data_IF_961942810109
#
_entry.id   IF_961942810109
#
_cell.length_a   1.000
_cell.length_b   1.000
_cell.length_c   1.000
_cell.angle_alpha   90.00
_cell.angle_beta   90.00
_cell.angle_gamma   90.00
#
_symmetry.space_group_name_H-M   'P 1'
#
loop_
_entity.id
_entity.type
_entity.pdbx_description
1 polymer ?
#
# COMPACT_ATOMS: atom_id res chain seq x y z
N UNK A 1 4.20 -8.83 -17.20
CA UNK A 1 3.86 -8.08 -17.23
C UNK A 1 1.89 -7.71 -16.18
N UNK A 2 1.78 -8.90 -16.90
CA UNK A 2 0.10 -9.29 -16.69
C UNK A 2 0.18 -9.23 -15.01
N UNK A 3 0.86 -9.32 -13.60
CA UNK A 3 0.84 -9.44 -12.69
C UNK A 3 0.30 -8.25 -12.22
N UNK A 4 0.87 -6.83 -12.80
CA UNK A 4 0.42 -5.18 -12.23
C UNK A 4 -0.44 -5.32 -12.59
N UNK A 5 -1.70 -5.81 -12.81
CA UNK A 5 -2.78 -4.74 -13.48
C UNK A 5 -3.85 -5.87 -12.68
N UNK A 6 -4.99 -5.54 -12.16
CA UNK A 6 -6.34 -6.20 -11.60
C UNK A 6 -7.10 -7.28 -13.25
N UNK A 7 -7.47 -8.12 -12.59
CA UNK A 7 -7.69 -9.34 -13.21
C UNK A 7 -9.42 -8.59 -13.95
N UNK A 8 -9.23 -8.75 -15.61
CA UNK A 8 -10.15 -8.21 -16.40
C UNK A 8 -10.15 -6.81 -16.84
N UNK A 9 -8.49 -6.03 -16.26
CA UNK A 9 -8.73 -4.48 -16.66
C UNK A 9 -7.75 -5.27 -17.79
N UNK A 10 -8.35 -4.12 -19.49
CA UNK A 10 -7.83 -3.63 -20.31
C UNK A 10 -6.21 -3.79 -20.36
N UNK A 11 -5.90 -4.62 -21.48
CA UNK A 11 -3.95 -4.42 -21.32
C UNK A 11 -4.19 -3.17 -21.41
N UNK A 12 -3.17 -2.20 -20.53
CA UNK A 12 -2.70 -0.88 -20.95
C UNK A 12 -1.23 -1.31 -21.52
N UNK A 13 -0.72 -0.28 -22.45
CA UNK A 13 -0.12 -0.40 -23.24
C UNK A 13 1.07 0.51 -21.65
N UNK A 14 2.03 -0.08 -21.62
CA UNK A 14 2.61 0.25 -20.25
C UNK A 14 4.48 0.06 -21.21
N UNK A 15 4.52 1.49 -21.27
CA UNK A 15 6.06 2.07 -21.75
C UNK A 15 6.44 1.25 -20.53
N UNK A 16 7.49 0.50 -20.44
CA UNK A 16 8.44 -0.23 -19.02
C UNK A 16 9.29 1.26 -19.34
N UNK A 17 8.91 2.14 -17.86
CA UNK A 17 9.69 2.65 -17.60
C UNK A 17 10.92 1.81 -16.79
N UNK A 18 11.89 1.25 -17.56
CA UNK A 18 13.14 0.68 -17.04
C UNK A 18 13.48 1.80 -15.76
N UNK A 19 12.95 1.05 -14.33
CA UNK A 19 13.45 1.10 -13.38
C UNK A 19 13.48 1.95 -12.25
N UNK A 20 13.61 2.96 -12.43
CA UNK A 20 13.95 4.40 -11.30
C UNK A 20 12.98 5.71 -11.11
N UNK A 21 11.99 5.19 -11.55
CA UNK A 21 11.01 6.10 -11.36
C UNK A 21 9.74 5.17 -11.02
N UNK A 22 8.57 5.86 -10.04
CA UNK A 22 7.15 5.52 -9.16
C UNK A 22 6.66 5.65 -10.95
N UNK A 23 5.87 5.00 -11.35
CA UNK A 23 4.80 4.69 -12.28
C UNK A 23 4.08 6.04 -11.56
N UNK A 24 2.82 6.03 -12.83
CA UNK A 24 2.06 7.40 -12.83
C UNK A 24 0.49 6.14 -12.54
N UNK A 25 0.36 5.38 -11.47
CA UNK A 25 -0.24 4.35 -11.50
C UNK A 25 -0.77 4.39 -9.44
N UNK A 26 -1.85 5.11 -9.47
CA UNK A 26 -2.03 4.75 -8.48
C UNK A 26 -3.20 3.69 -7.99
N UNK A 27 -2.99 3.10 -7.43
CA UNK A 27 -3.26 1.65 -6.42
C UNK A 27 -4.57 1.95 -4.95
N UNK A 28 -5.48 0.93 -5.36
CA UNK A 28 -6.45 0.93 -4.12
C UNK A 28 -6.90 0.04 -3.94
N UNK A 29 -7.45 -0.61 -2.72
CA UNK A 29 -7.94 -1.98 -2.18
C UNK A 29 -9.73 -1.88 -1.61
N UNK A 30 -10.54 -2.68 -2.29
CA UNK A 30 -11.33 -2.45 -1.69
C UNK A 30 -12.07 -4.03 -1.59
N UNK A 31 -12.93 -4.54 -1.17
CA UNK A 31 -13.38 -6.48 -0.68
C UNK A 31 -14.44 -6.56 -1.99
N UNK A 32 -14.82 -5.39 -3.05
CA UNK A 32 -15.49 -5.80 -4.29
C UNK A 32 -15.51 -4.85 -5.42
N UNK A 33 -15.09 -4.95 -6.35
CA UNK A 33 -15.03 -3.74 -7.56
C UNK A 33 -16.39 -2.97 -7.58
N UNK A 34 -17.60 -3.48 -6.64
CA UNK A 34 -18.56 -2.53 -6.73
C UNK A 34 -18.49 -1.65 -5.62
N UNK A 35 -18.26 -0.46 -5.65
CA UNK A 35 -17.77 0.74 -4.97
C UNK A 35 -19.08 1.44 -4.71
N UNK A 36 -19.42 1.47 -3.39
CA UNK A 36 -20.30 2.26 -2.60
C UNK A 36 -20.59 3.57 -3.17
N UNK A 37 -21.33 4.22 -3.48
CA UNK A 37 -21.72 5.89 -4.13
C UNK A 37 -21.09 6.92 -3.29
N UNK A 38 -20.65 7.15 -2.52
CA UNK A 38 -19.89 7.86 -1.63
C UNK A 38 -18.47 7.55 -1.78
N UNK A 39 -17.83 6.49 -1.95
CA UNK A 39 -16.41 5.89 -2.10
C UNK A 39 -15.89 6.50 -3.75
N UNK A 40 -17.33 5.79 -4.58
CA UNK A 40 -17.04 5.99 -6.33
C UNK A 40 -17.26 8.10 -6.36
N UNK A 41 -17.43 8.47 -5.46
CA UNK A 41 -17.48 10.17 -5.55
C UNK A 41 -16.50 10.67 -4.78
N UNK A 42 -15.94 10.14 -4.15
CA UNK A 42 -14.45 10.77 -3.32
C UNK A 42 -13.47 10.26 -4.72
N UNK A 43 -13.51 9.21 -4.53
CA UNK A 43 -12.59 8.51 -5.97
C UNK A 43 -12.79 9.09 -7.21
N UNK A 44 -13.43 9.77 -7.96
CA UNK A 44 -13.38 10.37 -9.08
C UNK A 44 -13.33 12.14 -8.35
N UNK A 45 -12.71 12.31 -7.38
CA UNK A 45 -12.57 13.89 -6.75
C UNK A 45 -10.88 13.73 -7.02
N UNK A 46 -10.62 12.37 -6.57
CA UNK A 46 -8.68 11.97 -6.20
C UNK A 46 -8.50 11.95 -7.67
N UNK A 47 -9.69 11.15 -9.31
CA UNK A 47 -9.04 11.39 -10.31
C UNK A 47 -8.75 12.37 -10.80
N UNK A 48 -10.01 13.53 -10.55
CA UNK A 48 -10.06 14.48 -11.22
C UNK A 48 -8.49 15.64 -11.24
N UNK A 49 -8.20 15.54 -9.82
CA UNK A 49 -6.94 16.07 -9.14
C UNK A 49 -5.89 15.29 -9.57
N UNK A 50 -5.82 14.10 -9.95
CA UNK A 50 -4.67 13.77 -10.72
C UNK A 50 -4.24 12.99 -12.36
N UNK A 51 -4.95 13.92 -13.15
CA UNK A 51 -5.62 13.49 -14.69
C UNK A 51 -4.24 12.53 -15.22
N UNK A 52 -3.20 12.98 -14.43
CA UNK A 52 -2.04 12.15 -15.34
C UNK A 52 -2.22 10.45 -14.85
N UNK A 53 -2.64 10.32 -13.64
CA UNK A 53 -2.43 9.10 -13.17
C UNK A 53 -3.43 7.92 -13.15
N UNK A 54 -3.23 6.83 -13.44
CA UNK A 54 -4.25 6.07 -13.82
C UNK A 54 -4.60 5.56 -12.77
N UNK A 55 -5.65 5.31 -12.25
CA UNK A 55 -6.47 4.95 -10.84
C UNK A 55 -6.90 2.94 -10.95
N UNK A 56 -6.33 2.24 -10.32
CA UNK A 56 -6.90 1.14 -10.47
C UNK A 56 -7.53 0.89 -8.90
N UNK A 57 -8.65 0.11 -9.22
CA UNK A 57 -9.14 -0.68 -8.07
C UNK A 57 -8.71 -2.27 -7.96
N UNK A 58 -8.37 -2.63 -7.25
CA UNK A 58 -7.82 -3.84 -6.78
C UNK A 58 -8.87 -5.03 -5.22
N UNK A 59 -10.05 -5.86 -6.07
CA UNK A 59 -10.46 -6.47 -5.24
C UNK A 59 -10.10 -7.42 -4.40
N UNK A 60 -10.37 -8.30 -3.32
CA UNK A 60 -9.68 -9.32 -2.88
C UNK A 60 -9.44 -10.38 -4.03
N UNK A 61 -10.16 -10.55 -4.94
CA UNK A 61 -9.53 -11.38 -5.59
C UNK A 61 -8.66 -11.42 -6.61
N UNK A 62 -8.20 -9.65 -7.10
CA UNK A 62 -7.25 -9.68 -7.77
C UNK A 62 -5.77 -9.57 -6.51
N UNK A 63 -6.01 -9.46 -5.53
CA UNK A 63 -5.10 -8.72 -4.29
C UNK A 63 -4.76 -10.74 -4.43
N UNK A 64 -5.75 -11.81 -4.02
CA UNK A 64 -5.13 -13.14 -4.01
C UNK A 64 -4.57 -13.95 -5.46
N UNK A 65 -4.93 -13.39 -5.91
CA UNK A 65 -4.50 -13.95 -7.34
C UNK A 65 -2.89 -13.21 -7.83
N UNK A 66 -2.75 -11.93 -7.64
CA UNK A 66 -1.23 -11.20 -7.39
C UNK A 66 -0.76 -12.15 -6.07
N UNK A 67 -1.12 -12.37 -5.12
CA UNK A 67 -0.58 -13.21 -4.19
C UNK A 67 0.42 -13.96 -4.62
N UNK A 68 -0.33 -15.09 -5.10
CA UNK A 68 -0.14 -16.50 -5.61
C UNK A 68 0.55 -16.59 -6.84
N UNK A 69 1.04 -15.47 -7.59
CA UNK A 69 1.12 -15.87 -9.29
C UNK A 69 2.37 -14.69 -9.14
N UNK A 70 2.66 -13.32 -8.27
CA UNK A 70 3.34 -12.13 -8.53
C UNK A 70 4.57 -12.06 -7.06
N UNK A 71 3.66 -12.51 -5.63
CA UNK A 71 4.83 -12.01 -4.46
C UNK A 71 5.55 -13.33 -4.35
N UNK A 72 6.64 -12.28 -3.69
CA UNK A 72 7.99 -13.52 -2.99
C UNK A 72 7.17 -14.50 -2.08
N UNK A 73 7.62 -15.58 -2.13
CA UNK A 73 7.02 -17.00 -1.69
C UNK A 73 6.72 -16.64 0.11
N UNK A 74 7.75 -16.08 0.97
CA UNK A 74 7.20 -15.72 2.37
C UNK A 74 5.96 -14.74 2.50
N UNK A 75 6.13 -13.52 1.91
CA UNK A 75 5.34 -12.28 1.65
C UNK A 75 3.80 -13.25 1.50
N UNK A 76 4.02 -13.95 0.11
CA UNK A 76 2.41 -15.25 0.65
C UNK A 76 2.45 -15.81 1.41
N UNK A 77 3.20 -16.55 1.83
CA UNK A 77 3.28 -17.15 3.21
C UNK A 77 2.39 -16.38 3.97
N UNK A 78 2.97 -15.21 4.08
CA UNK A 78 2.41 -14.15 5.40
C UNK A 78 0.94 -13.50 5.05
N UNK A 79 0.48 -13.45 3.94
CA UNK A 79 -0.71 -13.05 3.70
C UNK A 79 -1.87 -13.96 3.56
N UNK A 80 -1.23 -15.44 3.37
CA UNK A 80 -2.38 -16.20 3.72
C UNK A 80 -2.61 -17.06 4.65
N UNK A 81 -1.44 -16.93 5.95
CA UNK A 81 -1.77 -17.04 6.70
C UNK A 81 -2.72 -16.31 7.62
N UNK A 82 -2.90 -14.55 7.02
CA UNK A 82 -3.94 -13.62 7.97
C UNK A 82 -5.63 -14.59 7.24
N UNK A 83 -6.36 -14.99 8.21
CA UNK A 83 -7.77 -15.23 8.25
C UNK A 83 -8.69 -14.58 7.41
N UNK A 84 -8.94 -14.87 5.97
CA UNK A 84 -9.78 -14.24 5.02
C UNK A 84 -10.53 -13.04 5.32
N UNK A 85 -11.39 -13.25 6.67
CA UNK A 85 -12.04 -12.47 7.00
C UNK A 85 -11.67 -11.33 7.29
N UNK A 86 -10.17 -10.97 7.66
CA UNK A 86 -9.57 -9.69 8.55
C UNK A 86 -8.97 -9.14 7.04
N UNK A 87 -9.84 -8.76 5.99
CA UNK A 87 -9.70 -7.98 4.80
C UNK A 87 -8.40 -6.65 5.14
N UNK A 88 -8.14 -6.28 5.75
CA UNK A 88 -7.62 -4.83 5.95
C UNK A 88 -5.94 -5.45 6.42
N UNK A 89 -6.02 -6.44 6.99
CA UNK A 89 -4.60 -6.90 7.57
C UNK A 89 -3.81 -7.60 6.23
N UNK A 90 -5.08 -8.58 5.39
CA UNK A 90 -4.38 -8.70 4.17
C UNK A 90 -3.22 -7.50 3.01
N UNK A 91 -4.72 -6.58 3.50
CA UNK A 91 -4.71 -4.95 2.21
C UNK A 91 -2.87 -4.49 2.58
N UNK A 92 -3.02 -4.68 3.89
CA UNK A 92 -1.77 -4.48 4.38
C UNK A 92 -0.80 -4.92 4.05
N UNK A 93 -0.26 -6.09 3.64
CA UNK A 93 0.65 -7.13 3.26
C UNK A 93 0.49 -6.79 1.97
N UNK A 94 -0.35 -6.89 1.29
CA UNK A 94 -0.28 -6.63 -0.21
C UNK A 94 -0.29 -5.40 -0.87
N UNK A 95 -0.35 -3.76 0.19
CA UNK A 95 0.16 -2.75 -0.36
C UNK A 95 1.62 -2.78 -0.82
N UNK A 96 2.58 -3.48 0.41
CA UNK A 96 4.06 -3.71 -0.20
C UNK A 96 4.47 -4.26 -1.15
N UNK A 97 3.98 -5.75 -0.90
CA UNK A 97 4.23 -6.54 -2.28
C UNK A 97 3.86 -5.84 -3.48
N UNK A 98 2.86 -5.36 -3.62
CA UNK A 98 2.51 -4.89 -4.69
C UNK A 98 3.26 -3.78 -5.18
N UNK A 99 3.48 -2.86 -4.77
CA UNK A 99 4.40 -1.40 -4.91
C UNK A 99 5.98 -1.89 -4.68
N UNK A 100 6.62 -3.19 -4.05
CA UNK A 100 7.57 -4.20 -4.37
C UNK A 100 7.96 -3.87 -5.91
N UNK A 101 6.88 -4.70 -6.67
CA UNK A 101 6.72 -5.77 -7.47
C UNK A 101 6.41 -4.57 -8.76
N UNK A 102 5.08 -3.90 -8.64
CA UNK A 102 4.98 -3.04 -9.54
C UNK A 102 5.51 -1.56 -9.71
N UNK A 103 5.75 -0.99 -8.20
CA UNK A 103 6.19 0.50 -8.20
C UNK A 103 4.49 0.88 -8.21
N UNK A 104 4.38 2.02 -7.95
CA UNK A 104 3.68 2.96 -7.92
C UNK A 104 3.08 3.63 -6.82
N UNK A 105 1.97 4.44 -6.50
CA UNK A 105 1.48 5.13 -5.15
C UNK A 105 0.25 3.81 -4.79
N UNK A 106 0.55 3.71 -3.48
CA UNK A 106 -0.96 3.07 -2.84
C UNK A 106 -1.62 3.82 -2.33
N UNK A 107 -2.72 4.42 -2.05
CA UNK A 107 -3.60 5.03 -1.55
C UNK A 107 -4.87 4.93 -1.31
N UNK A 108 -4.72 4.74 0.21
CA UNK A 108 -6.38 4.35 0.79
C UNK A 108 -7.57 4.91 0.44
N UNK A 109 -8.80 3.93 0.00
CA UNK A 109 -9.86 4.73 -0.58
C UNK A 109 -10.42 5.45 0.05
N UNK A 110 -10.49 5.42 1.40
CA UNK A 110 -10.95 6.76 2.01
C UNK A 110 -9.96 7.73 2.20
N UNK A 111 -9.02 7.85 1.93
CA UNK A 111 -7.90 8.93 2.23
C UNK A 111 -8.11 9.85 0.80
N UNK A 112 -7.95 11.11 1.69
CA UNK A 112 -7.99 12.83 0.48
C UNK A 112 -6.76 13.26 0.67
N UNK A 113 -6.26 13.55 -0.74
CA UNK A 113 -5.62 14.30 -1.30
C UNK A 113 -5.76 15.95 -1.14
N UNK A 114 -5.04 16.83 -0.61
CA UNK A 114 -5.42 18.42 -1.08
C UNK A 114 -4.99 18.85 -2.06
N UNK A 115 -3.62 18.10 -2.62
CA UNK A 115 -3.47 18.85 -3.95
C UNK A 115 -2.22 17.20 -4.78
N UNK A 116 -2.22 17.88 -5.97
CA UNK A 116 -1.94 16.89 -6.84
C UNK A 116 -0.65 16.32 -6.41
N UNK A 117 -0.83 15.00 -6.56
CA UNK A 117 0.32 14.06 -6.40
C UNK A 117 1.55 14.53 -7.43
N UNK A 118 1.64 15.12 -8.51
CA UNK A 118 2.49 15.77 -9.16
C UNK A 118 3.29 17.08 -8.77
N UNK A 119 2.62 17.30 -8.01
CA UNK A 119 3.18 18.68 -7.31
C UNK A 119 4.12 18.55 -5.76
N UNK A 120 3.93 17.19 -5.72
CA UNK A 120 5.12 17.22 -4.28
C UNK A 120 5.41 15.61 -4.04
N UNK A 121 5.08 14.99 -5.38
CA UNK A 121 5.79 13.57 -5.24
C UNK A 121 7.03 13.66 -6.02
N UNK A 122 8.10 13.17 -5.26
CA UNK A 122 9.57 12.74 -6.25
C UNK A 122 9.38 11.43 -6.47
N UNK A 123 9.40 11.02 -8.19
CA UNK A 123 9.35 10.00 -8.81
C UNK A 123 10.37 9.00 -8.05
N UNK A 124 11.59 9.60 -8.12
CA UNK A 124 12.55 8.69 -8.08
C UNK A 124 12.93 8.27 -6.51
N UNK A 125 12.26 8.91 -5.49
CA UNK A 125 11.88 7.87 -4.31
C UNK A 125 11.25 7.65 -3.68
N UNK A 126 11.43 6.81 -2.33
CA UNK A 126 10.11 6.21 -2.14
C UNK A 126 9.55 6.67 -1.19
N UNK A 127 8.53 7.09 -0.92
CA UNK A 127 7.45 8.08 -0.05
C UNK A 127 6.47 7.36 0.65
N UNK A 128 6.74 7.49 1.95
CA UNK A 128 6.11 7.01 3.69
C UNK A 128 5.11 8.23 3.89
N UNK A 129 4.05 8.22 4.00
CA UNK A 129 2.99 9.32 4.62
C UNK A 129 3.67 9.47 6.60
N UNK A 130 2.94 10.17 6.92
CA UNK A 130 3.16 10.45 7.95
C UNK A 130 1.99 11.22 8.40
N UNK A 131 1.77 10.59 9.58
CA UNK A 131 0.24 11.14 10.75
C UNK A 131 0.87 12.19 11.64
N UNK A 132 1.02 13.11 12.25
CA UNK A 132 0.76 14.39 13.30
C UNK A 132 0.36 13.57 14.35
N UNK A 133 1.53 13.10 15.39
CA UNK A 133 0.97 12.40 16.04
C UNK A 133 0.40 13.53 17.56
N UNK A 134 -0.79 12.88 17.54
CA UNK A 134 -1.36 12.76 18.82
C UNK A 134 -1.50 11.07 19.16
N UNK A 135 -0.57 10.81 19.79
CA UNK A 135 -0.49 8.93 20.32
C UNK A 135 -1.25 9.50 21.92
N UNK A 136 -2.89 8.99 21.68
CA UNK A 136 -3.66 8.79 22.48
C UNK A 136 -3.25 8.63 24.23
N UNK A 137 -3.39 8.34 24.96
CA UNK A 137 -3.42 8.28 26.04
C UNK A 137 -3.81 6.15 26.09
N UNK A 138 -5.06 6.30 25.05
CA UNK A 138 -5.09 4.66 24.82
C UNK A 138 -3.83 4.03 24.39
N UNK A 139 -3.20 4.74 23.24
CA UNK A 139 -1.71 3.65 22.63
C UNK A 139 -0.55 3.57 23.54
N UNK A 140 -0.40 4.87 24.11
CA UNK A 140 0.40 4.23 25.46
C UNK A 140 0.54 3.57 26.09
N UNK A 141 -1.00 3.36 26.84
CA UNK A 141 -1.36 2.76 28.05
C UNK A 141 -1.22 1.19 27.15
N UNK A 142 -1.91 0.90 26.03
CA UNK A 142 -1.47 -0.66 25.26
C UNK A 142 -0.06 -0.94 25.07
N UNK A 143 0.75 0.43 24.44
CA UNK A 143 2.07 0.08 24.23
C UNK A 143 2.61 -0.59 25.29
N UNK A 144 2.31 -0.09 26.55
CA UNK A 144 3.22 -0.21 27.99
C UNK A 144 1.57 -1.98 28.43
N UNK A 145 1.19 -1.90 28.05
CA UNK A 145 0.87 -3.28 28.17
C UNK A 145 1.19 -4.56 27.83
N UNK A 146 1.45 -4.08 26.43
CA UNK A 146 2.29 -5.21 25.42
C UNK A 146 4.18 -4.82 25.42
N UNK A 147 4.72 -4.23 26.58
CA UNK A 147 5.64 -4.12 26.43
C UNK A 147 6.77 -3.64 25.63
N UNK A 148 6.55 -2.80 24.76
CA UNK A 148 6.44 -1.97 23.26
C UNK A 148 7.26 -0.47 24.05
N UNK A 149 8.46 -0.36 23.45
CA UNK A 149 8.89 0.68 23.86
C UNK A 149 8.43 1.99 22.93
N UNK A 150 8.05 2.58 23.86
CA UNK A 150 7.49 3.99 23.50
C UNK A 150 8.91 4.96 23.34
N UNK A 151 9.58 4.80 23.04
CA UNK A 151 11.24 5.82 22.74
C UNK A 151 10.56 6.34 21.38
N UNK A 152 10.01 7.42 20.98
CA UNK A 152 10.18 7.92 20.03
C UNK A 152 8.91 8.11 19.34
N UNK A 153 7.76 7.27 20.16
CA UNK A 153 6.43 7.66 20.34
C UNK A 153 6.36 9.08 20.81
N UNK A 154 6.66 9.52 22.28
CA UNK A 154 6.76 10.76 22.66
C UNK A 154 7.44 11.54 22.03
N UNK A 155 7.00 13.53 21.50
CA UNK A 155 7.96 13.92 21.16
C UNK A 155 8.02 14.52 20.35
N UNK A 156 6.75 14.59 19.39
CA UNK A 156 6.82 15.51 17.75
C UNK A 156 7.30 14.47 16.73
N UNK A 157 7.64 13.36 16.61
CA UNK A 157 8.22 12.38 16.09
C UNK A 157 6.93 11.90 14.65
N UNK A 158 7.02 11.78 13.92
CA UNK A 158 6.08 11.47 12.72
C UNK A 158 5.70 9.73 12.74
N UNK A 159 4.67 9.65 13.06
CA UNK A 159 4.46 8.23 13.10
C UNK A 159 4.20 7.60 11.53
N UNK A 160 5.12 6.51 10.92
CA UNK A 160 4.66 6.41 9.62
C UNK A 160 3.53 5.74 9.62
N UNK A 161 2.73 6.31 8.52
CA UNK A 161 1.39 6.01 7.80
C UNK A 161 1.30 4.81 6.60
N UNK A 162 0.47 4.24 6.79
CA UNK A 162 0.37 3.12 5.88
C UNK A 162 -0.93 3.71 4.92
N UNK A 163 -1.48 4.18 4.79
CA UNK A 163 -2.70 5.22 4.10
C UNK A 163 -1.90 5.60 2.36
N UNK A 164 -0.79 5.91 2.51
CA UNK A 164 0.03 6.24 1.24
C UNK A 164 1.70 6.14 1.16
N UNK A 165 1.85 5.12 0.13
CA UNK A 165 2.63 4.96 -0.07
C UNK A 165 3.18 5.24 -1.30
N UNK A 166 4.83 5.61 -1.70
CA UNK A 166 4.61 5.56 -3.17
C UNK A 166 6.29 5.00 -2.95
N UNK A 167 6.70 4.23 -4.59
CA UNK A 167 7.69 3.90 -4.64
C UNK A 167 8.17 3.71 -6.11
N UNK A 168 9.59 3.74 -6.56
CA UNK A 168 9.51 2.95 -8.03
C UNK A 168 9.23 1.45 -7.72
N UNK A 169 9.68 0.47 -8.89
CA UNK A 169 9.69 -1.00 -8.78
C UNK A 169 10.55 -1.42 -7.96
N UNK A 170 10.63 -2.35 -7.38
CA UNK A 170 12.21 -2.79 -6.82
C UNK A 170 12.86 -1.75 -5.39
N UNK A 171 12.35 -0.51 -5.35
CA UNK A 171 13.32 0.46 -4.15
C UNK A 171 13.25 -0.46 -3.11
N UNK A 172 14.66 -0.10 -2.76
CA UNK A 172 15.50 -1.09 -1.73
C UNK A 172 14.41 -0.90 -0.23
N UNK A 173 13.96 0.24 0.14
CA UNK A 173 12.92 0.16 1.06
C UNK A 173 11.77 -0.71 1.10
N UNK A 174 11.45 -0.53 -0.35
CA UNK A 174 9.91 -1.98 -0.41
C UNK A 174 10.74 -3.21 0.02
N UNK A 175 11.85 -3.65 -0.88
CA UNK A 175 12.41 -5.08 -1.12
C UNK A 175 12.88 -5.51 0.69
N UNK A 176 13.52 -4.57 1.36
CA UNK A 176 13.30 -4.58 2.65
C UNK A 176 12.49 -5.26 3.67
N UNK A 177 11.18 -4.42 3.44
CA UNK A 177 9.80 -4.59 3.85
C UNK A 177 9.84 -6.36 3.66
N UNK A 178 9.75 -6.43 2.09
CA UNK A 178 8.93 -7.73 1.49
C UNK A 178 10.39 -9.29 1.73
N UNK A 179 11.33 -9.14 2.16
CA UNK A 179 12.68 -9.18 2.11
C UNK A 179 13.08 -10.14 3.67
N UNK A 180 12.91 -9.15 4.33
CA UNK A 180 12.92 -9.40 5.91
C UNK A 180 12.49 -10.30 6.71
N UNK A 181 12.44 -11.89 6.93
CA UNK A 181 11.99 -12.78 7.09
C UNK A 181 11.05 -12.21 8.93
N UNK A 182 9.82 -12.83 9.22
CA UNK A 182 9.72 -12.24 10.46
C UNK A 182 10.11 -12.64 11.32
N UNK A 183 10.36 -11.83 12.52
CA UNK A 183 11.32 -12.32 14.11
C UNK A 183 10.93 -13.30 14.71
N UNK A 184 9.95 -13.98 14.07
CA UNK A 184 9.11 -15.18 14.65
C UNK A 184 8.95 -15.90 13.48
N UNK A 185 9.60 -16.91 12.63
CA UNK A 185 9.22 -17.58 11.68
C UNK A 185 8.11 -18.68 12.38
N UNK A 186 7.28 -19.29 11.34
CA UNK A 186 6.42 -20.28 12.00
C UNK A 186 7.08 -21.19 12.31
N UNK A 187 6.72 -21.64 13.81
CA UNK A 187 7.01 -23.02 13.80
C UNK A 187 6.45 -24.07 12.78
N UNK A 188 7.02 -25.09 12.73
CA UNK A 188 6.71 -26.45 11.82
C UNK A 188 5.71 -26.82 12.37
#
# INVERSE_FOLDING_TARGET
MQACTPLGAAPSVHTTVEGDTTPLVVRQTWKERKLPFWVASHRRRLMALNPSYRFEIWDDRDCEHFMRTAAEPWVRWAYFAINPSVGAARADIWRYAVLHRCGGVYLDLDSTLISSLHEWLDRSSAVVSCEANTVSEFDLSMARRLNISTDGLVGGRCVRAQWLLAAPPRHPLMRKVCNEPPLYPPQP
#
